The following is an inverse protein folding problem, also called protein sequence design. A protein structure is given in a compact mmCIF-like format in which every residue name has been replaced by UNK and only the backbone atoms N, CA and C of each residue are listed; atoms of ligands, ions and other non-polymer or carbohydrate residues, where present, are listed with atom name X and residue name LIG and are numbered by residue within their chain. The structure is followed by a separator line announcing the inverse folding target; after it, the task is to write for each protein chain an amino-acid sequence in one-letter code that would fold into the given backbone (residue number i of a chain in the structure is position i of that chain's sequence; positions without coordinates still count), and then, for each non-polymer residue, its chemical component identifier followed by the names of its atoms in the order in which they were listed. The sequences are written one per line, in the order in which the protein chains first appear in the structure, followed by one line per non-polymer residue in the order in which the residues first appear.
data_IF_253181978947
#
_entry.id   IF_253181978947
#
_cell.length_a   1.000
_cell.length_b   1.000
_cell.length_c   1.000
_cell.angle_alpha   90.00
_cell.angle_beta   90.00
_cell.angle_gamma   90.00
#
_symmetry.space_group_name_H-M   'P 1'
#
loop_
_entity.id
_entity.type
_entity.pdbx_description
1 polymer ?
#
# COMPACT_ATOMS: atom_id res chain seq x y z
N UNK A 1 10.18 14.16 34.70
CA UNK A 1 9.89 14.73 33.20
C UNK A 1 8.99 15.87 33.53
N UNK A 2 8.95 16.90 32.94
CA UNK A 2 8.36 18.26 33.33
C UNK A 2 7.31 18.19 32.15
N UNK A 3 6.45 18.73 33.23
CA UNK A 3 4.92 19.14 32.82
C UNK A 3 5.14 20.45 31.91
N UNK A 4 6.01 21.21 31.70
CA UNK A 4 6.61 22.58 30.93
C UNK A 4 6.35 22.29 29.47
N UNK A 5 6.96 20.71 29.02
CA UNK A 5 7.25 20.16 27.35
C UNK A 5 5.55 19.70 27.07
N UNK A 6 4.94 19.44 27.82
CA UNK A 6 3.83 19.09 27.01
C UNK A 6 2.81 20.35 26.73
N UNK A 7 2.89 21.30 27.82
CA UNK A 7 2.65 22.41 27.65
C UNK A 7 2.80 23.04 26.53
N UNK A 8 4.44 23.21 26.25
CA UNK A 8 4.86 24.35 25.00
C UNK A 8 4.39 23.32 23.98
N UNK A 9 4.63 22.79 23.81
CA UNK A 9 4.10 21.51 22.79
C UNK A 9 2.81 21.88 22.35
N UNK A 10 1.56 22.11 23.23
CA UNK A 10 0.59 22.04 23.09
C UNK A 10 0.09 23.85 22.78
N UNK A 11 0.84 24.55 23.01
CA UNK A 11 0.58 25.69 22.49
C UNK A 11 1.47 25.60 21.53
N UNK A 12 2.66 25.39 20.60
CA UNK A 12 3.02 25.31 19.51
C UNK A 12 1.79 24.39 18.67
N UNK A 13 1.08 23.35 18.96
CA UNK A 13 0.40 23.26 18.39
C UNK A 13 -1.12 23.77 17.80
N UNK A 14 -0.83 24.54 18.91
CA UNK A 14 -2.52 25.12 18.92
C UNK A 14 -2.45 26.63 18.12
N UNK A 15 -0.97 26.81 18.14
CA UNK A 15 -1.13 28.45 17.73
C UNK A 15 -0.62 28.58 16.04
N UNK A 16 0.40 27.41 16.03
CA UNK A 16 1.34 27.35 14.88
C UNK A 16 0.50 26.28 13.88
N UNK A 17 -0.07 25.50 14.03
CA UNK A 17 -0.81 24.57 13.21
C UNK A 17 -2.07 25.71 12.09
N UNK A 18 -2.96 26.28 13.17
CA UNK A 18 -3.64 26.82 12.09
C UNK A 18 -3.35 28.20 11.26
N UNK A 19 -1.84 28.52 11.59
CA UNK A 19 -1.42 29.65 10.91
C UNK A 19 -0.61 28.97 9.46
N UNK A 20 -0.74 27.94 9.52
CA UNK A 20 0.14 26.97 8.54
C UNK A 20 -1.06 26.44 7.22
N UNK A 21 -2.09 26.01 7.86
CA UNK A 21 -3.13 25.35 7.18
C UNK A 21 -3.25 26.81 6.32
N UNK A 22 -3.15 26.85 5.14
CA UNK A 22 -4.07 27.68 3.77
C UNK A 22 -5.15 26.76 3.81
N UNK A 23 -5.68 27.83 3.42
CA UNK A 23 -7.69 28.18 4.15
C UNK A 23 -8.06 27.46 2.95
N UNK A 24 -7.84 26.51 2.40
CA UNK A 24 -8.42 25.74 0.82
C UNK A 24 -7.33 24.91 0.67
N UNK A 25 -7.52 23.57 1.46
CA UNK A 25 -6.91 22.23 0.80
C UNK A 25 -7.60 21.08 0.09
N UNK A 26 -7.00 21.38 -1.46
CA UNK A 26 -8.12 20.71 -1.97
C UNK A 26 -7.70 18.75 -1.59
N UNK A 27 -8.99 18.16 -1.96
CA UNK A 27 -9.04 16.33 -1.33
C UNK A 27 -7.59 16.12 -1.79
N UNK A 28 -6.65 16.30 -2.98
CA UNK A 28 -5.60 16.05 -3.47
C UNK A 28 -4.67 15.87 -2.41
N UNK A 29 -4.24 17.24 -1.58
CA UNK A 29 -3.13 17.91 -1.12
C UNK A 29 -3.46 17.34 0.67
N UNK A 30 -4.51 17.02 1.00
CA UNK A 30 -4.89 17.04 1.90
C UNK A 30 -4.86 14.86 2.25
N UNK A 31 -4.77 14.41 1.24
CA UNK A 31 -3.84 12.92 1.23
C UNK A 31 -2.52 12.73 1.02
N UNK A 32 -1.90 14.48 0.68
CA UNK A 32 -0.29 14.33 0.57
C UNK A 32 0.06 14.30 1.75
N UNK A 33 -0.01 13.18 2.47
CA UNK A 33 0.44 12.83 4.08
C UNK A 33 2.36 12.74 3.53
N UNK A 34 2.68 13.40 4.64
CA UNK A 34 3.80 13.47 4.27
C UNK A 34 4.87 12.07 3.89
N UNK A 35 5.87 12.09 2.48
CA UNK A 35 6.39 10.53 2.11
C UNK A 35 7.63 10.78 3.04
N UNK A 36 8.19 11.44 3.86
CA UNK A 36 9.45 10.74 5.11
C UNK A 36 9.29 9.89 5.18
N UNK A 37 7.99 8.58 5.55
CA UNK A 37 8.23 7.00 5.61
C UNK A 37 8.52 6.10 4.64
N UNK A 38 8.36 7.04 3.79
CA UNK A 38 9.21 6.04 2.38
C UNK A 38 9.79 6.27 1.96
N UNK A 39 10.72 7.08 2.28
CA UNK A 39 11.99 7.94 1.85
C UNK A 39 13.06 6.09 2.49
N UNK A 40 13.16 4.86 1.42
CA UNK A 40 14.31 4.31 1.74
C UNK A 40 15.72 5.17 1.58
N UNK A 41 15.66 4.87 3.00
CA UNK A 41 17.29 5.50 2.91
C UNK A 41 18.99 4.76 2.12
N UNK A 42 18.43 3.76 1.57
CA UNK A 42 19.54 2.58 0.95
C UNK A 42 19.34 2.37 -0.34
N UNK A 43 20.87 3.08 -0.70
CA UNK A 43 20.59 2.63 -2.37
C UNK A 43 20.82 1.85 -2.84
N UNK A 44 20.58 0.61 -2.46
CA UNK A 44 20.93 -0.34 -2.90
C UNK A 44 19.64 -1.51 -2.90
N UNK A 45 18.58 -0.91 -1.89
CA UNK A 45 17.41 -1.35 -2.33
C UNK A 45 15.90 -0.37 -2.51
N UNK A 46 15.04 -1.19 -3.18
CA UNK A 46 14.01 -0.13 -3.37
C UNK A 46 12.56 -0.92 -2.98
N UNK A 47 11.80 -0.11 -2.43
CA UNK A 47 11.06 -0.77 -2.03
C UNK A 47 9.30 -0.47 -2.84
N UNK A 48 8.38 -1.60 -3.25
CA UNK A 48 7.25 -1.20 -4.46
C UNK A 48 5.83 -1.78 -3.76
N UNK A 49 5.22 -0.73 -4.20
CA UNK A 49 4.11 -0.72 -3.26
C UNK A 49 3.02 -1.47 -4.96
N UNK A 50 2.07 -2.63 -4.61
CA UNK A 50 1.31 -3.13 -5.30
C UNK A 50 -0.24 -3.14 -4.82
N UNK A 51 -0.94 -2.78 -5.68
CA UNK A 51 -2.32 -2.80 -5.18
C UNK A 51 -3.12 -4.15 -5.59
N UNK A 52 -3.77 -4.72 -5.12
CA UNK A 52 -4.55 -6.22 -5.68
C UNK A 52 -6.07 -5.73 -5.43
N UNK A 53 -6.99 -6.24 -6.42
CA UNK A 53 -8.11 -6.10 -6.19
C UNK A 53 -8.73 -7.33 -6.06
N UNK A 54 -9.08 -8.21 -5.31
CA UNK A 54 -9.73 -9.31 -5.14
C UNK A 54 -11.56 -9.34 -4.92
N UNK A 55 -12.46 -10.39 -5.87
CA UNK A 55 -13.47 -10.50 -5.61
C UNK A 55 -13.58 -11.18 -3.93
N UNK A 56 -14.63 -10.72 -2.87
CA UNK A 56 -15.12 -11.01 -1.57
C UNK A 56 -14.73 -12.49 -1.42
N UNK A 57 -15.32 -12.64 -2.89
CA UNK A 57 -15.55 -14.17 -2.13
C UNK A 57 -14.46 -15.09 -2.43
N UNK A 58 -13.57 -14.60 -3.40
CA UNK A 58 -11.99 -15.08 -3.10
C UNK A 58 -11.29 -14.36 -2.39
N UNK A 59 -11.44 -14.31 -1.49
CA UNK A 59 -10.46 -12.89 -0.80
C UNK A 59 -9.65 -14.29 0.17
N UNK A 60 -10.27 -15.20 1.11
CA UNK A 60 -9.89 -16.42 1.57
C UNK A 60 -8.65 -17.50 0.96
N UNK A 61 -9.12 -17.57 -0.18
CA UNK A 61 -8.39 -18.20 -1.14
C UNK A 61 -7.22 -17.76 -1.52
N UNK A 62 -7.04 -16.21 -1.96
CA UNK A 62 -6.00 -15.57 -2.68
C UNK A 62 -5.62 -15.54 -1.13
N UNK A 63 -5.72 -14.89 0.09
CA UNK A 63 -4.84 -14.85 1.20
C UNK A 63 -3.97 -16.19 1.29
N UNK A 64 -4.65 -17.40 0.96
CA UNK A 64 -3.87 -18.69 1.42
C UNK A 64 -2.88 -19.16 0.37
N UNK A 65 -3.27 -18.46 -1.28
CA UNK A 65 -2.31 -18.52 -2.25
C UNK A 65 -1.24 -17.36 -1.76
N UNK A 66 -1.23 -16.37 -1.47
CA UNK A 66 -0.19 -15.23 -1.76
C UNK A 66 0.04 -15.96 -0.12
N UNK A 67 0.40 -16.17 1.08
CA UNK A 67 1.11 -16.46 2.33
C UNK A 67 1.92 -17.93 1.13
N UNK A 68 1.45 -18.43 0.54
CA UNK A 68 1.99 -19.76 0.06
C UNK A 68 3.42 -19.02 -1.02
N UNK A 69 3.12 -18.51 -2.05
CA UNK A 69 3.93 -17.47 -2.97
C UNK A 69 5.01 -16.61 -2.37
N UNK A 70 4.74 -15.95 -1.09
CA UNK A 70 5.24 -15.32 -0.31
C UNK A 70 6.75 -15.86 0.23
N UNK A 71 6.24 -17.11 0.42
CA UNK A 71 7.35 -17.96 1.33
C UNK A 71 7.88 -18.95 0.30
N UNK A 72 7.56 -18.85 -0.66
CA UNK A 72 8.04 -20.27 -1.95
C UNK A 72 9.29 -19.40 -2.48
N UNK A 73 9.12 -18.07 -2.49
CA UNK A 73 10.07 -16.89 -3.30
C UNK A 73 10.63 -16.32 -2.19
N UNK A 74 10.49 -15.98 -0.49
CA UNK A 74 11.59 -15.45 0.34
C UNK A 74 11.41 -13.96 0.07
N UNK A 75 10.05 -13.60 -0.11
CA UNK A 75 9.66 -12.22 -0.69
C UNK A 75 9.91 -11.28 0.62
N UNK A 76 10.64 -10.40 0.97
CA UNK A 76 10.55 -9.93 2.24
C UNK A 76 9.34 -8.71 1.52
N UNK A 77 8.03 -9.01 2.72
CA UNK A 77 6.56 -8.06 2.78
C UNK A 77 6.82 -7.80 4.16
N UNK A 78 7.20 -6.30 3.77
CA UNK A 78 6.66 -5.09 5.32
C UNK A 78 5.80 -4.91 5.57
N UNK A 79 4.55 -4.90 5.03
CA UNK A 79 3.19 -4.34 5.39
C UNK A 79 2.07 -5.03 4.27
N UNK A 80 1.02 -5.29 4.66
CA UNK A 80 -0.37 -5.64 3.91
C UNK A 80 -1.69 -4.80 4.62
N UNK A 81 -2.18 -3.75 3.87
CA UNK A 81 -3.25 -3.22 4.31
C UNK A 81 -4.46 -3.32 3.30
N UNK A 82 -5.45 -4.00 4.04
CA UNK A 82 -7.06 -4.28 3.66
C UNK A 82 -7.78 -3.53 3.83
N UNK A 83 -8.91 -3.42 2.79
CA UNK A 83 -9.88 -2.22 2.47
C UNK A 83 -10.92 -2.99 2.03
N UNK A 84 -12.02 -2.95 2.45
CA UNK A 84 -13.08 -3.15 0.98
C UNK A 84 -13.72 -1.97 0.27
N UNK A 85 -13.71 -2.31 -1.05
CA UNK A 85 -13.91 -1.50 -1.95
C UNK A 85 -15.36 -2.07 -2.59
N UNK A 86 -16.43 -1.52 -1.94
CA UNK A 86 -17.85 -1.59 -2.81
C UNK A 86 -18.04 -1.08 -3.70
N UNK A 87 -18.74 -1.73 -4.71
CA UNK A 87 -18.99 -1.18 -6.42
C UNK A 87 -19.41 -0.18 -6.50
N UNK A 88 -18.60 0.46 -7.17
CA UNK A 88 -18.59 2.24 -7.36
C UNK A 88 -19.42 1.94 -8.78
N UNK A 89 -20.55 2.77 -9.03
CA UNK A 89 -20.82 2.82 -10.05
C UNK A 89 -20.95 4.14 -11.01
N UNK A 90 -20.20 5.17 -10.32
CA UNK A 90 -19.65 6.60 -10.88
C UNK A 90 -18.33 7.08 -10.76
N UNK A 91 -17.46 6.17 -10.47
CA UNK A 91 -16.26 6.15 -11.21
C UNK A 91 -15.87 6.07 -12.65
N UNK A 92 -15.20 7.11 -13.30
CA UNK A 92 -15.00 6.27 -14.80
C UNK A 92 -13.72 5.17 -14.91
N UNK A 93 -13.30 5.30 -14.10
CA UNK A 93 -12.25 3.85 -13.85
C UNK A 93 -12.55 2.72 -13.05
N UNK A 94 -14.01 2.55 -13.35
CA UNK A 94 -14.65 1.50 -12.56
C UNK A 94 -13.91 -0.10 -12.15
N UNK A 95 -12.71 -0.15 -11.63
CA UNK A 95 -12.06 -1.34 -11.45
C UNK A 95 -13.05 -2.18 -10.29
N UNK A 96 -14.13 -1.93 -9.94
CA UNK A 96 -14.97 -2.75 -8.80
C UNK A 96 -15.86 -3.08 -9.56
N UNK A 97 -15.96 -3.99 -10.49
CA UNK A 97 -17.60 -4.62 -11.49
C UNK A 97 -18.05 -4.59 -10.01
N UNK A 98 -18.10 -5.53 -8.88
CA UNK A 98 -18.83 -5.95 -7.70
C UNK A 98 -17.97 -6.07 -7.00
N UNK A 99 -18.78 -6.49 -5.53
CA UNK A 99 -17.81 -5.88 -3.65
C UNK A 99 -16.61 -6.78 -3.75
N UNK A 100 -15.28 -6.04 -3.78
CA UNK A 100 -13.84 -6.31 -3.77
C UNK A 100 -13.50 -5.95 -2.98
N UNK A 101 -12.04 -6.98 -2.09
CA UNK A 101 -11.28 -6.09 -1.14
C UNK A 101 -9.89 -5.86 -2.20
N UNK A 102 -9.59 -4.59 -1.78
CA UNK A 102 -7.97 -3.88 -1.64
C UNK A 102 -7.15 -4.28 -0.80
N UNK A 103 -6.00 -5.28 -1.61
CA UNK A 103 -5.08 -5.71 -0.69
C UNK A 103 -3.98 -4.62 -1.20
N UNK A 104 -3.44 -3.67 -0.39
CA UNK A 104 -2.27 -2.72 -0.69
C UNK A 104 -0.74 -3.39 -0.14
N UNK A 105 -0.29 -4.04 -0.46
CA UNK A 105 0.91 -4.77 -0.17
C UNK A 105 2.33 -4.23 -0.79
N UNK A 106 3.06 -4.10 0.73
CA UNK A 106 4.72 -3.11 0.07
C UNK A 106 5.21 -4.10 0.39
N UNK A 107 6.35 -4.40 -0.46
CA UNK A 107 7.22 -5.12 -0.45
C UNK A 107 8.96 -4.12 -0.50
N UNK A 108 10.33 -4.51 0.04
CA UNK A 108 11.74 -4.35 -0.06
C UNK A 108 12.23 -5.83 -0.87
N UNK A 109 12.91 -4.71 -2.20
CA UNK A 109 13.52 -5.90 -2.74
C UNK A 109 15.02 -5.28 -2.81
N UNK A 110 15.94 -5.98 -2.78
CA UNK A 110 17.58 -5.68 -3.23
C UNK A 110 17.84 -5.54 -4.84
N UNK A 111 18.30 -4.46 -5.02
CA UNK A 111 18.87 -4.33 -6.57
C UNK A 111 20.12 -5.59 -7.23
N UNK A 112 20.31 -6.83 -6.54
CA UNK A 112 21.05 -7.84 -6.81
C UNK A 112 20.21 -8.50 -8.15
N UNK A 113 21.03 -9.00 -8.89
CA UNK A 113 20.29 -9.52 -10.00
C UNK A 113 19.60 -11.15 -10.21
N UNK A 114 20.04 -11.32 -9.04
CA UNK A 114 19.53 -13.00 -7.99
C UNK A 114 17.97 -12.49 -7.67
N UNK A 115 17.67 -11.67 -6.92
CA UNK A 115 16.81 -11.13 -6.41
C UNK A 115 16.09 -10.81 -7.30
N UNK A 116 16.20 -9.92 -8.79
CA UNK A 116 15.24 -9.47 -9.44
C UNK A 116 14.69 -11.13 -10.64
N UNK A 117 15.74 -11.61 -10.88
CA UNK A 117 15.16 -13.18 -10.87
C UNK A 117 14.28 -13.89 -10.65
N UNK A 118 13.93 -13.89 -8.97
CA UNK A 118 12.97 -14.21 -8.50
C UNK A 118 11.98 -13.51 -8.17
N UNK A 119 12.14 -12.42 -8.17
CA UNK A 119 10.88 -11.01 -8.12
C UNK A 119 10.13 -11.09 -9.50
N UNK A 120 10.66 -11.24 -10.59
CA UNK A 120 9.81 -11.92 -11.85
C UNK A 120 9.59 -13.20 -11.68
N UNK A 121 10.06 -13.88 -11.28
CA UNK A 121 9.44 -15.40 -11.17
C UNK A 121 8.15 -15.11 -9.85
N UNK A 122 7.80 -14.62 -9.68
CA UNK A 122 6.98 -14.30 -7.98
C UNK A 122 6.17 -13.29 -8.69
N UNK A 123 6.21 -12.26 -9.69
CA UNK A 123 5.62 -11.75 -10.02
C UNK A 123 4.59 -11.93 -10.81
N UNK A 124 4.78 -13.00 -11.88
CA UNK A 124 4.63 -13.80 -12.96
C UNK A 124 3.83 -14.70 -12.26
N UNK A 125 3.90 -15.53 -11.67
CA UNK A 125 2.92 -16.49 -10.77
C UNK A 125 1.50 -15.57 -9.72
N UNK A 126 2.32 -15.31 -9.41
CA UNK A 126 1.15 -14.32 -9.07
C UNK A 126 -0.15 -13.32 -9.91
N UNK A 127 0.42 -12.80 -10.70
CA UNK A 127 -0.13 -12.40 -11.54
C UNK A 127 -1.55 -13.34 -12.68
N UNK A 128 -0.60 -14.40 -12.86
CA UNK A 128 -1.06 -15.77 -14.02
C UNK A 128 -2.61 -16.54 -12.49
N UNK A 129 -2.02 -16.26 -11.38
CA UNK A 129 -3.09 -16.89 -10.21
C UNK A 129 -4.09 -15.42 -10.22
N UNK A 130 -3.90 -14.19 -10.04
CA UNK A 130 -4.81 -13.20 -9.83
C UNK A 130 -5.73 -13.17 -11.38
N UNK A 131 -5.60 -13.40 -12.33
CA UNK A 131 -6.27 -13.71 -13.87
C UNK A 131 -7.08 -14.71 -13.83
N UNK A 132 -6.43 -15.65 -13.09
CA UNK A 132 -7.45 -17.22 -12.73
C UNK A 132 -8.70 -16.86 -11.96
N UNK A 133 -8.45 -15.76 -10.91
CA UNK A 133 -9.86 -15.75 -10.15
C UNK A 133 -10.36 -14.46 -10.13
N UNK A 134 -10.06 -13.82 -11.03
CA UNK A 134 -10.63 -12.48 -12.19
C UNK A 134 -10.89 -10.92 -11.22
N UNK A 135 -9.33 -11.55 -10.40
CA UNK A 135 -8.71 -10.37 -9.97
C UNK A 135 -8.06 -8.84 -10.81
N UNK A 136 -8.03 -7.77 -10.72
CA UNK A 136 -7.62 -6.74 -10.97
C UNK A 136 -6.65 -6.48 -10.00
N UNK A 137 -5.56 -5.58 -10.95
CA UNK A 137 -3.97 -5.19 -10.00
C UNK A 137 -3.80 -3.70 -10.56
N UNK A 138 -3.17 -2.81 -10.10
CA UNK A 138 -2.37 -1.80 -10.30
C UNK A 138 -1.09 -1.77 -10.10
N UNK A 139 0.12 -1.66 -11.01
CA UNK A 139 1.08 -0.90 -11.31
C UNK A 139 1.99 -0.48 -11.18
#
# INVERSE_FOLDING_TARGET
MSNFGKLLRWVLEKYITPLIEAKMVSRNTAMAVPVRFLQNPDPHTTDILQEYFVPTEQANNFLERYKKLVKKYNINLLNVTIRKVNKDTNALVSYAQEDMYGFVVYYKINQNNIDTLTLNAFTRELIDYLISIKATYYL
#
